data_IF_668515402581
#
_entry.id   IF_668515402581
#
_cell.length_a   1.000
_cell.length_b   1.000
_cell.length_c   1.000
_cell.angle_alpha   90.00
_cell.angle_beta   90.00
_cell.angle_gamma   90.00
#
_symmetry.space_group_name_H-M   'P 1'
#
loop_
_entity.id
_entity.type
_entity.pdbx_description
1 polymer ?
#
# COMPACT_ATOMS: atom_id res chain seq x y z
N UNK A 1 -21.39 -53.22 -17.37
CA UNK A 1 -21.20 -51.81 -16.10
C UNK A 1 -23.26 -51.80 -15.59
N UNK A 2 -23.56 -51.78 -14.05
CA UNK A 2 -24.53 -51.90 -13.89
C UNK A 2 -25.30 -50.41 -13.77
N UNK A 3 -26.67 -50.40 -14.02
CA UNK A 3 -27.10 -48.53 -14.05
C UNK A 3 -26.21 -47.83 -12.81
N UNK A 4 -26.25 -48.36 -11.48
CA UNK A 4 -25.73 -47.99 -10.30
C UNK A 4 -24.49 -47.26 -11.09
N UNK A 5 -23.62 -48.08 -11.48
CA UNK A 5 -22.41 -47.86 -11.80
C UNK A 5 -22.61 -46.44 -13.22
N UNK A 6 -23.04 -46.95 -14.02
CA UNK A 6 -23.39 -45.63 -15.00
C UNK A 6 -23.97 -44.10 -14.47
N UNK A 7 -24.86 -44.05 -13.33
CA UNK A 7 -25.25 -43.30 -12.56
C UNK A 7 -23.81 -42.56 -12.10
N UNK A 8 -23.35 -43.47 -11.31
CA UNK A 8 -22.25 -42.64 -11.10
C UNK A 8 -20.52 -42.28 -11.90
N UNK A 9 -20.48 -42.88 -12.68
CA UNK A 9 -19.69 -42.34 -13.78
C UNK A 9 -19.90 -40.86 -14.63
N UNK A 10 -21.41 -40.83 -14.45
CA UNK A 10 -22.14 -39.60 -15.26
C UNK A 10 -21.66 -38.52 -14.15
N UNK A 11 -22.16 -38.67 -12.66
CA UNK A 11 -22.12 -37.54 -12.10
C UNK A 11 -20.62 -37.24 -11.98
N UNK A 12 -19.70 -38.15 -11.93
CA UNK A 12 -17.94 -38.11 -11.48
C UNK A 12 -17.64 -37.40 -12.20
N UNK A 13 -17.93 -37.72 -13.95
CA UNK A 13 -17.58 -37.06 -15.17
C UNK A 13 -17.88 -35.93 -15.67
N UNK A 14 -18.99 -35.42 -14.41
CA UNK A 14 -19.85 -34.33 -14.68
C UNK A 14 -21.01 -34.06 -16.30
N UNK A 15 -21.20 -35.31 -16.51
CA UNK A 15 -22.57 -35.38 -17.59
C UNK A 15 -23.69 -35.49 -16.97
N UNK A 16 -23.86 -34.11 -16.58
CA UNK A 16 -25.17 -33.54 -16.14
C UNK A 16 -26.44 -34.01 -16.57
N UNK A 17 -26.04 -34.05 -18.31
CA UNK A 17 -27.50 -34.94 -18.93
C UNK A 17 -27.92 -36.00 -18.43
N UNK A 18 -27.20 -36.65 -18.88
CA UNK A 18 -26.87 -38.73 -18.11
C UNK A 18 -26.90 -38.74 -17.16
N UNK A 19 -26.40 -37.71 -16.04
CA UNK A 19 -27.20 -38.34 -14.74
C UNK A 19 -28.15 -37.75 -14.25
N UNK A 20 -28.90 -36.60 -14.71
CA UNK A 20 -30.27 -36.96 -14.62
C UNK A 20 -31.42 -37.39 -15.14
N UNK A 21 -30.98 -38.10 -16.05
CA UNK A 21 -31.73 -38.77 -16.90
C UNK A 21 -31.12 -40.39 -16.20
N UNK A 22 -30.69 -40.98 -15.85
CA UNK A 22 -30.24 -41.80 -14.75
C UNK A 22 -30.67 -42.13 -13.57
N UNK A 23 -30.55 -41.02 -12.50
CA UNK A 23 -30.97 -40.85 -11.26
C UNK A 23 -32.44 -41.62 -10.80
N UNK A 24 -33.40 -41.08 -11.93
CA UNK A 24 -35.01 -41.95 -11.47
C UNK A 24 -34.79 -43.23 -11.83
N UNK A 25 -34.02 -43.51 -12.41
CA UNK A 25 -33.68 -44.84 -13.34
C UNK A 25 -33.50 -46.41 -12.05
N UNK A 26 -32.33 -45.59 -10.88
CA UNK A 26 -31.88 -46.60 -10.29
C UNK A 26 -32.97 -46.60 -8.62
N UNK A 27 -32.48 -47.80 -8.13
CA UNK A 27 -33.51 -48.06 -6.76
C UNK A 27 -33.32 -47.32 -5.34
N UNK A 28 -31.59 -47.25 -5.33
CA UNK A 28 -31.09 -46.40 -4.05
C UNK A 28 -29.82 -45.89 -4.69
N UNK A 29 -30.59 -44.48 -4.43
CA UNK A 29 -29.04 -43.74 -4.78
C UNK A 29 -28.22 -43.15 -3.94
N UNK A 30 -28.64 -43.36 -2.46
CA UNK A 30 -28.57 -43.20 -1.98
C UNK A 30 -27.53 -43.99 -1.03
N UNK A 31 -27.35 -45.49 -1.80
CA UNK A 31 -26.36 -46.39 -1.43
C UNK A 31 -25.39 -46.74 -2.25
N UNK A 32 -25.48 -45.56 -3.34
CA UNK A 32 -24.08 -45.80 -4.58
C UNK A 32 -22.55 -44.58 -4.32
N UNK A 33 -22.09 -45.64 -3.49
CA UNK A 33 -20.55 -45.23 -2.91
C UNK A 33 -19.49 -46.25 -3.57
N UNK A 34 -18.66 -45.17 -4.05
CA UNK A 34 -17.29 -45.78 -4.50
C UNK A 34 -16.17 -46.56 -3.31
N UNK A 35 -15.50 -47.65 -3.62
CA UNK A 35 -15.01 -48.24 -2.51
C UNK A 35 -13.59 -47.86 -2.16
N UNK A 36 -12.94 -47.09 -2.89
CA UNK A 36 -11.88 -46.85 -2.86
C UNK A 36 -11.87 -45.10 -2.21
N UNK A 37 -12.79 -44.02 -2.09
CA UNK A 37 -12.75 -43.18 -1.74
C UNK A 37 -14.25 -42.64 -1.08
N UNK A 38 -14.54 -43.65 -1.09
CA UNK A 38 -16.25 -43.70 -0.03
C UNK A 38 -17.29 -42.38 -0.50
N UNK A 39 -16.65 -41.76 -2.24
CA UNK A 39 -17.56 -40.73 -2.38
C UNK A 39 -18.96 -41.28 -2.77
N UNK A 40 -20.19 -40.38 -2.58
CA UNK A 40 -21.50 -40.14 -2.80
C UNK A 40 -21.76 -39.71 -3.98
N UNK A 41 -23.09 -39.61 -4.15
CA UNK A 41 -23.65 -39.12 -5.80
C UNK A 41 -23.68 -37.46 -4.87
N UNK A 42 -24.07 -37.47 -4.32
CA UNK A 42 -24.45 -36.31 -3.00
C UNK A 42 -22.74 -35.25 -3.09
N UNK A 43 -21.56 -35.67 -2.54
CA UNK A 43 -20.52 -35.13 -3.07
C UNK A 43 -20.06 -34.65 -4.37
N UNK A 44 -20.21 -35.77 -4.96
CA UNK A 44 -20.01 -35.36 -6.94
C UNK A 44 -21.12 -34.10 -7.30
N UNK A 45 -22.44 -34.26 -6.71
CA UNK A 45 -23.20 -32.95 -7.19
C UNK A 45 -22.74 -31.63 -6.39
N UNK A 46 -22.66 -31.93 -4.99
CA UNK A 46 -21.88 -30.86 -4.82
C UNK A 46 -20.84 -30.09 -5.11
N UNK A 47 -19.29 -30.81 -5.48
CA UNK A 47 -18.72 -30.55 -6.16
C UNK A 47 -18.68 -30.45 -7.52
N UNK A 48 -19.66 -30.47 -8.72
CA UNK A 48 -19.71 -30.34 -9.96
C UNK A 48 -21.07 -28.71 -9.88
N UNK A 49 -21.07 -28.54 -8.53
CA UNK A 49 -22.38 -27.40 -8.32
C UNK A 49 -23.66 -27.44 -8.78
N UNK A 50 -24.10 -28.67 -9.07
CA UNK A 50 -25.14 -29.24 -9.57
C UNK A 50 -26.78 -28.80 -8.33
N UNK A 51 -26.83 -27.87 -7.92
CA UNK A 51 -28.18 -27.10 -7.10
C UNK A 51 -28.65 -27.88 -6.56
N UNK A 52 -29.88 -27.98 -7.65
CA UNK A 52 -31.16 -28.93 -8.18
C UNK A 52 -31.18 -30.10 -7.73
N UNK A 53 -30.14 -31.21 -8.48
CA UNK A 53 -29.45 -32.34 -8.14
C UNK A 53 -28.96 -32.80 -6.68
N UNK A 54 -28.34 -31.56 -5.67
CA UNK A 54 -27.95 -31.96 -4.67
C UNK A 54 -29.35 -31.52 -3.97
N UNK A 55 -30.30 -30.83 -3.90
CA UNK A 55 -31.32 -30.60 -2.93
C UNK A 55 -32.29 -32.32 -3.37
N UNK A 56 -32.47 -32.09 -5.01
CA UNK A 56 -33.10 -33.63 -5.02
C UNK A 56 -32.75 -34.92 -4.27
N UNK A 57 -31.60 -34.80 -4.03
CA UNK A 57 -30.21 -36.08 -3.45
C UNK A 57 -30.96 -36.03 -2.29
N UNK A 58 -30.96 -34.98 -1.51
CA UNK A 58 -31.23 -34.64 0.16
C UNK A 58 -32.85 -34.92 0.22
N UNK A 59 -33.34 -34.30 -0.49
CA UNK A 59 -34.98 -34.26 0.29
C UNK A 59 -35.77 -35.34 -0.19
N UNK A 60 -35.38 -36.11 -1.56
CA UNK A 60 -36.02 -37.10 -2.14
C UNK A 60 -35.50 -38.42 -2.12
N UNK A 61 -34.59 -38.32 -2.16
CA UNK A 61 -33.63 -39.56 -1.86
C UNK A 61 -32.73 -39.56 -0.44
N UNK A 62 -33.14 -38.79 0.25
CA UNK A 62 -32.91 -39.15 2.03
C UNK A 62 -31.21 -39.11 1.97
N UNK A 63 -30.22 -38.83 1.15
CA UNK A 63 -28.89 -38.26 1.35
C UNK A 63 -28.62 -37.61 2.53
N UNK A 64 -27.70 -38.25 3.54
CA UNK A 64 -27.26 -37.10 4.32
C UNK A 64 -26.50 -35.99 3.58
N UNK A 65 -26.39 -35.12 4.52
CA UNK A 65 -25.53 -33.32 3.77
C UNK A 65 -24.42 -33.64 4.43
N UNK A 66 -24.60 -34.25 5.96
CA UNK A 66 -22.97 -34.87 7.03
C UNK A 66 -22.58 -35.66 6.41
N UNK A 67 -22.84 -36.47 5.26
CA UNK A 67 -22.22 -37.63 5.62
C UNK A 67 -20.70 -37.60 4.83
N UNK A 68 -19.90 -38.27 5.31
CA UNK A 68 -18.16 -37.71 5.13
C UNK A 68 -17.78 -39.26 4.21
N UNK A 69 -16.71 -38.71 2.74
CA UNK A 69 -16.13 -39.74 2.13
C UNK A 69 -14.82 -40.14 2.90
N UNK A 70 -14.31 -40.68 2.23
CA UNK A 70 -13.17 -41.46 2.90
C UNK A 70 -11.37 -41.17 3.94
N UNK A 71 -11.68 -39.66 2.89
CA UNK A 71 -10.72 -37.95 3.86
C UNK A 71 -11.48 -37.41 5.03
N UNK A 72 -12.59 -38.10 5.19
CA UNK A 72 -13.60 -37.23 6.54
C UNK A 72 -14.42 -35.99 5.82
N UNK A 73 -14.17 -35.55 4.30
CA UNK A 73 -15.06 -34.80 3.66
C UNK A 73 -16.61 -34.47 4.00
N UNK A 74 -17.05 -33.77 3.59
CA UNK A 74 -18.73 -34.06 3.82
C UNK A 74 -19.18 -33.03 1.98
N UNK A 75 -20.17 -32.68 2.12
CA UNK A 75 -20.70 -31.88 0.98
C UNK A 75 -20.34 -31.01 1.15
N UNK A 76 -20.09 -29.98 1.98
CA UNK A 76 -19.89 -28.67 2.33
C UNK A 76 -18.42 -28.06 1.86
N UNK A 77 -17.42 -29.20 2.32
CA UNK A 77 -15.91 -29.31 1.70
C UNK A 77 -16.09 -29.40 0.07
N UNK A 78 -16.86 -30.44 -0.57
CA UNK A 78 -16.37 -30.63 -1.96
C UNK A 78 -17.32 -29.00 -2.81
N UNK A 79 -18.07 -28.46 -2.29
CA UNK A 79 -18.71 -27.27 -2.91
C UNK A 79 -17.66 -26.07 -2.96
N UNK A 80 -17.26 -26.11 -1.57
CA UNK A 80 -16.17 -25.53 -1.52
C UNK A 80 -14.90 -25.27 -2.03
N UNK A 81 -14.37 -26.56 -2.03
CA UNK A 81 -13.42 -26.66 -2.96
C UNK A 81 -13.09 -25.93 -4.44
N UNK A 82 -14.49 -26.16 -4.92
CA UNK A 82 -14.80 -26.29 -6.22
C UNK A 82 -15.62 -24.69 -6.47
N UNK A 83 -15.57 -24.23 -5.77
CA UNK A 83 -15.94 -22.85 -5.75
C UNK A 83 -17.53 -22.52 -6.00
N UNK A 84 -18.52 -23.62 -5.38
CA UNK A 84 -19.84 -23.58 -5.50
C UNK A 84 -20.60 -22.92 -4.79
N UNK A 85 -20.60 -21.29 -4.28
CA UNK A 85 -21.11 -20.97 -3.16
C UNK A 85 -22.70 -20.85 -2.96
N UNK A 86 -23.72 -20.77 -4.25
CA UNK A 86 -25.12 -21.87 -3.75
C UNK A 86 -25.05 -23.00 -4.04
N UNK A 87 -24.29 -23.77 -3.43
CA UNK A 87 -24.51 -24.96 -3.08
C UNK A 87 -23.81 -24.81 -1.69
N UNK A 88 -22.85 -24.15 -1.53
CA UNK A 88 -22.27 -23.96 -0.26
C UNK A 88 -23.80 -23.67 0.62
N UNK A 89 -24.04 -22.27 0.44
CA UNK A 89 -25.29 -21.80 1.16
C UNK A 89 -26.46 -22.24 1.27
N UNK A 90 -26.87 -23.20 -0.16
CA UNK A 90 -28.02 -23.91 1.01
C UNK A 90 -27.72 -25.37 1.69
N UNK A 91 -26.70 -25.77 1.46
CA UNK A 91 -25.94 -26.96 2.48
C UNK A 91 -26.05 -26.23 3.87
N UNK A 92 -25.57 -24.40 3.94
CA UNK A 92 -25.55 -24.48 5.35
C UNK A 92 -26.75 -23.83 6.04
N UNK A 93 -27.61 -23.27 5.38
CA UNK A 93 -29.02 -22.22 5.68
C UNK A 93 -29.67 -23.07 5.46
N UNK A 94 -30.08 -24.29 4.70
CA UNK A 94 -31.33 -24.96 4.94
C UNK A 94 -31.13 -26.45 5.39
N UNK A 95 -29.40 -27.29 5.08
CA UNK A 95 -29.23 -28.25 5.66
C UNK A 95 -28.26 -28.25 7.20
N UNK A 96 -28.09 -27.05 7.57
CA UNK A 96 -27.44 -26.93 8.96
C UNK A 96 -26.45 -27.40 8.95
N UNK A 97 -25.20 -27.55 7.90
CA UNK A 97 -23.95 -28.03 7.63
C UNK A 97 -23.06 -26.87 8.32
N UNK A 98 -22.28 -27.75 9.17
CA UNK A 98 -20.83 -26.33 10.17
C UNK A 98 -20.30 -26.07 9.03
N UNK A 99 -19.81 -24.79 8.85
CA UNK A 99 -18.97 -24.62 7.95
C UNK A 99 -17.49 -24.36 8.59
N UNK A 100 -17.95 -24.59 10.23
CA UNK A 100 -16.49 -25.19 10.67
C UNK A 100 -16.05 -26.31 10.47
N UNK A 101 -16.24 -27.45 10.38
CA UNK A 101 -16.33 -28.79 10.31
C UNK A 101 -15.01 -29.21 9.53
N UNK A 102 -14.30 -30.01 9.87
CA UNK A 102 -12.80 -30.61 9.44
C UNK A 102 -13.36 -31.95 8.72
N UNK A 103 -12.40 -31.90 8.18
CA UNK A 103 -11.91 -33.52 7.38
C UNK A 103 -10.98 -34.10 7.93
N UNK A 104 -10.79 -35.36 8.13
CA UNK A 104 -9.31 -36.49 8.87
C UNK A 104 -8.29 -35.50 9.39
N UNK A 105 -8.08 -35.12 8.53
CA UNK A 105 -6.41 -34.47 8.71
C UNK A 105 -6.78 -32.83 9.53
N UNK A 106 -7.95 -32.30 9.89
CA UNK A 106 -8.38 -31.41 11.08
C UNK A 106 -8.93 -30.39 9.99
N UNK A 107 -8.61 -30.36 8.43
CA UNK A 107 -8.76 -29.44 7.71
C UNK A 107 -9.84 -28.94 7.68
N UNK A 108 -10.48 -27.53 7.96
CA UNK A 108 -11.76 -26.60 7.88
C UNK A 108 -12.19 -27.04 6.42
N UNK A 109 -13.74 -26.37 6.14
CA UNK A 109 -14.25 -26.11 4.98
C UNK A 109 -13.22 -25.08 4.03
N UNK A 110 -12.87 -24.16 5.31
CA UNK A 110 -12.22 -23.10 4.31
C UNK A 110 -10.52 -23.44 4.03
N UNK A 111 -9.71 -24.40 4.49
CA UNK A 111 -8.69 -25.10 4.48
C UNK A 111 -8.50 -25.19 3.02
N UNK A 112 -10.13 -26.04 2.31
CA UNK A 112 -9.74 -26.48 1.09
C UNK A 112 -10.07 -25.81 0.18
N UNK A 113 -11.47 -25.01 0.83
CA UNK A 113 -11.55 -23.06 -0.33
C UNK A 113 -9.98 -22.88 -1.03
N UNK A 114 -9.32 -22.53 0.50
CA UNK A 114 -8.19 -21.90 -0.31
C UNK A 114 -6.90 -22.58 -1.12
N UNK A 115 -6.61 -24.35 -0.28
CA UNK A 115 -5.49 -25.11 -1.10
C UNK A 115 -6.18 -25.06 -2.52
N UNK A 116 -7.89 -24.63 -2.70
CA UNK A 116 -7.80 -24.91 -4.10
C UNK A 116 -8.09 -23.38 -4.94
N UNK A 117 -8.11 -22.09 -4.12
CA UNK A 117 -7.84 -21.05 -4.70
C UNK A 117 -9.10 -20.12 -5.19
N UNK A 118 -10.21 -21.47 -4.56
CA UNK A 118 -11.72 -21.03 -4.43
C UNK A 118 -12.06 -19.22 -3.38
N UNK A 119 -11.96 -18.68 -4.17
CA UNK A 119 -12.01 -17.39 -4.06
C UNK A 119 -13.47 -16.67 -3.19
N UNK A 120 -14.57 -17.09 -4.06
CA UNK A 120 -16.14 -16.81 -3.73
C UNK A 120 -16.12 -17.69 -2.94
N UNK A 121 -15.92 -19.03 -2.22
CA UNK A 121 -16.28 -19.76 -1.32
C UNK A 121 -15.53 -19.39 0.05
N UNK A 122 -13.97 -18.87 -0.69
CA UNK A 122 -13.25 -18.13 0.66
C UNK A 122 -14.42 -16.73 1.43
N UNK A 123 -14.33 -15.70 0.58
CA UNK A 123 -15.23 -14.93 0.90
C UNK A 123 -16.61 -15.22 1.75
N UNK A 124 -17.23 -16.04 1.00
CA UNK A 124 -18.79 -16.52 1.63
C UNK A 124 -18.59 -16.73 2.95
N UNK A 125 -17.38 -18.02 3.29
CA UNK A 125 -16.76 -18.45 4.77
C UNK A 125 -16.75 -17.48 5.83
N UNK A 126 -15.47 -16.31 5.23
CA UNK A 126 -14.90 -15.52 6.24
C UNK A 126 -15.85 -14.03 6.42
N UNK A 127 -16.79 -13.87 5.43
CA UNK A 127 -17.28 -12.71 5.46
C UNK A 127 -18.54 -12.97 6.19
N UNK A 128 -19.36 -14.02 6.02
CA UNK A 128 -20.85 -14.74 6.03
C UNK A 128 -21.15 -15.18 7.40
N UNK A 129 -20.20 -16.18 7.32
CA UNK A 129 -20.17 -17.05 8.43
C UNK A 129 -18.98 -16.80 9.37
N UNK A 130 -18.28 -16.07 9.61
CA UNK A 130 -17.19 -15.81 10.45
C UNK A 130 -16.03 -16.89 10.49
N UNK A 131 -15.90 -17.60 9.59
CA UNK A 131 -14.74 -18.97 9.40
C UNK A 131 -13.14 -17.86 9.80
N UNK A 132 -12.28 -18.52 11.10
CA UNK A 132 -11.39 -18.08 11.46
C UNK A 132 -10.12 -18.22 10.36
N UNK A 133 -9.51 -17.87 9.87
CA UNK A 133 -8.43 -18.05 8.85
C UNK A 133 -7.48 -18.52 9.94
N UNK A 134 -7.03 -18.43 10.83
CA UNK A 134 -6.58 -18.78 12.24
C UNK A 134 -6.31 -20.07 12.57
N UNK A 135 -6.93 -20.80 11.78
CA UNK A 135 -7.75 -22.20 12.15
C UNK A 135 -6.59 -23.46 11.71
N UNK A 136 -6.19 -24.14 13.11
CA UNK A 136 -5.24 -24.71 12.71
C UNK A 136 -5.85 -26.40 11.75
N UNK A 137 -5.24 -27.08 10.90
CA UNK A 137 -5.32 -28.75 11.07
C UNK A 137 -4.41 -29.43 11.78
N UNK A 138 -4.42 -30.94 11.58
CA UNK A 138 -3.79 -31.95 12.64
C UNK A 138 -2.75 -32.34 12.44
N UNK A 139 -1.91 -31.21 11.33
CA UNK A 139 -0.61 -31.07 10.81
C UNK A 139 0.19 -29.79 11.46
N UNK A 140 -0.41 -29.52 12.13
CA UNK A 140 0.23 -28.26 13.20
C UNK A 140 1.34 -28.02 12.67
N UNK A 141 1.10 -27.34 11.26
CA UNK A 141 2.30 -26.49 10.60
C UNK A 141 1.89 -25.68 10.25
N UNK A 142 2.34 -24.13 11.07
CA UNK A 142 2.51 -22.71 11.47
C UNK A 142 3.00 -22.03 9.73
N UNK A 143 3.37 -23.11 9.25
CA UNK A 143 4.03 -23.01 7.78
C UNK A 143 2.48 -22.92 6.51
N UNK A 144 1.01 -23.75 6.91
CA UNK A 144 0.33 -23.96 6.30
C UNK A 144 -0.84 -22.55 6.63
N UNK A 145 -1.44 -22.36 7.77
CA UNK A 145 -1.47 -21.16 8.30
C UNK A 145 -1.26 -19.69 7.71
N UNK A 146 0.41 -20.06 7.27
CA UNK A 146 1.07 -18.54 6.58
C UNK A 146 0.88 -18.83 5.12
N UNK A 147 0.34 -19.82 4.68
CA UNK A 147 0.14 -20.34 3.16
C UNK A 147 -1.35 -19.47 2.63
N UNK A 148 -2.03 -19.91 3.83
CA UNK A 148 -3.74 -19.91 3.85
C UNK A 148 -3.53 -18.41 3.57
N UNK A 149 -3.07 -17.34 4.78
CA UNK A 149 -2.66 -16.11 5.18
C UNK A 149 -2.58 -15.71 4.24
N UNK A 150 -1.31 -15.72 3.56
CA UNK A 150 -0.95 -14.76 2.45
C UNK A 150 -1.64 -15.37 0.47
N UNK A 151 -2.52 -16.36 0.90
CA UNK A 151 -3.22 -16.29 -0.02
C UNK A 151 -4.68 -15.68 -0.05
N UNK A 152 -5.05 -15.54 0.88
CA UNK A 152 -6.16 -14.50 1.04
C UNK A 152 -5.79 -13.10 1.51
N UNK A 153 -4.45 -12.90 1.68
CA UNK A 153 -4.29 -11.29 1.79
C UNK A 153 -3.72 -11.28 0.00
N UNK A 154 -3.18 -11.80 -0.80
CA UNK A 154 -2.94 -11.87 -2.30
C UNK A 154 -4.60 -11.18 -2.64
N UNK A 155 -5.34 -12.08 -2.82
CA UNK A 155 -6.69 -11.85 -3.33
C UNK A 155 -7.27 -10.65 -2.74
N UNK A 156 -6.86 -9.66 -1.55
CA UNK A 156 -7.41 -8.74 -1.52
C UNK A 156 -8.62 -9.02 -0.27
N UNK A 157 -8.86 -9.65 0.26
CA UNK A 157 -9.99 -10.66 1.16
C UNK A 157 -9.51 -10.11 2.42
N UNK A 158 -8.30 -10.39 2.83
CA UNK A 158 -8.26 -9.74 4.29
C UNK A 158 -6.95 -9.03 3.67
N UNK A 159 -6.37 -8.09 5.41
CA UNK A 159 -5.14 -7.58 5.12
C UNK A 159 -4.31 -8.37 6.16
N UNK A 160 -3.26 -9.09 6.33
CA UNK A 160 -2.68 -9.60 7.19
C UNK A 160 -1.51 -8.84 8.18
N UNK A 161 -1.91 -8.36 9.19
CA UNK A 161 -0.52 -7.61 9.89
C UNK A 161 -0.03 -8.45 10.73
N UNK A 162 1.73 -8.34 10.42
CA UNK A 162 2.84 -9.14 11.17
C UNK A 162 3.55 -8.01 12.08
N UNK A 163 3.41 -8.05 13.37
CA UNK A 163 5.07 -7.85 14.27
C UNK A 163 5.65 -9.15 14.48
N UNK A 164 6.33 -8.59 15.39
CA UNK A 164 7.53 -9.28 15.99
C UNK A 164 7.16 -10.67 16.75
N UNK A 165 6.14 -10.79 17.59
CA UNK A 165 5.44 -11.49 18.41
C UNK A 165 3.72 -11.47 17.88
N UNK A 166 3.04 -11.10 16.86
CA UNK A 166 1.82 -11.12 16.83
C UNK A 166 1.04 -11.34 15.34
N UNK A 167 0.59 -11.61 15.33
CA UNK A 167 0.38 -11.35 13.79
C UNK A 167 -1.33 -11.10 13.53
N UNK A 168 -2.14 -9.89 13.12
CA UNK A 168 -3.48 -9.67 12.98
C UNK A 168 -3.97 -10.14 12.06
N UNK A 169 -5.36 -10.58 11.33
CA UNK A 169 -6.18 -10.42 10.85
C UNK A 169 -7.03 -9.82 10.64
N UNK A 170 -6.87 -8.84 9.37
CA UNK A 170 -8.37 -7.81 9.54
C UNK A 170 -8.83 -8.53 8.10
N UNK A 171 -10.34 -8.90 8.77
CA UNK A 171 -11.15 -9.29 7.41
C UNK A 171 -12.02 -8.64 6.89
N UNK A 172 -11.75 -7.32 7.32
CA UNK A 172 -13.07 -5.84 6.66
C UNK A 172 -12.01 -4.56 6.67
N UNK A 173 -11.30 -4.68 5.59
CA UNK A 173 -10.61 -3.37 5.54
C UNK A 173 -11.21 -2.25 5.24
N UNK A 174 -12.24 -2.20 4.62
CA UNK A 174 -13.31 -1.04 4.32
C UNK A 174 -13.81 -0.33 5.44
N UNK A 175 -14.33 -1.45 7.04
CA UNK A 175 -14.72 -1.18 7.77
C UNK A 175 -13.76 -0.06 8.56
N UNK A 176 -13.15 -1.03 8.54
CA UNK A 176 -11.52 -0.21 9.63
C UNK A 176 -11.35 1.05 8.98
N UNK A 177 -11.13 0.69 7.56
CA UNK A 177 -10.69 2.20 7.01
C UNK A 177 -12.04 3.44 7.24
N UNK A 178 -13.28 3.11 7.00
CA UNK A 178 -14.21 3.79 7.23
C UNK A 178 -14.18 4.53 8.58
N UNK A 179 -13.79 3.85 10.05
CA UNK A 179 -14.18 3.84 11.17
C UNK A 179 -13.27 4.87 11.31
N UNK A 180 -11.76 4.31 10.80
CA UNK A 180 -10.64 4.71 11.53
C UNK A 180 -10.30 6.22 10.62
N UNK A 181 -10.47 6.20 9.65
CA UNK A 181 -9.99 7.61 8.80
C UNK A 181 -11.25 8.67 8.74
N UNK A 182 -12.60 8.11 8.94
CA UNK A 182 -13.45 8.91 9.52
C UNK A 182 -13.91 9.78 10.33
N UNK A 183 -12.86 9.03 11.28
CA UNK A 183 -12.89 10.07 12.87
C UNK A 183 -11.43 11.03 12.67
N UNK A 184 -9.99 9.99 12.44
CA UNK A 184 -9.18 10.78 12.27
C UNK A 184 -8.84 12.07 11.35
N UNK A 185 -9.50 11.92 10.37
CA UNK A 185 -9.17 12.86 9.19
C UNK A 185 -10.50 13.33 9.14
N UNK A 186 -11.71 13.46 10.09
CA UNK A 186 -13.10 14.05 10.15
C UNK A 186 -12.50 15.83 10.03
N UNK A 187 -12.81 16.43 8.62
CA UNK A 187 -13.19 18.36 9.20
C UNK A 187 -13.87 18.49 10.09
N UNK A 188 -12.99 19.41 10.38
CA UNK A 188 -13.42 20.56 12.02
C UNK A 188 -15.04 20.36 11.84
N UNK A 189 -15.71 20.91 10.62
CA UNK A 189 -17.07 20.96 10.67
C UNK A 189 -18.19 19.57 10.70
N UNK A 190 -17.51 18.31 11.20
CA UNK A 190 -18.20 17.34 10.95
C UNK A 190 -18.10 16.96 13.09
N UNK A 191 -18.87 16.95 13.16
CA UNK A 191 -19.13 15.91 14.95
C UNK A 191 -18.69 15.17 15.42
N UNK A 192 -17.77 14.26 14.29
CA UNK A 192 -16.74 12.86 14.54
C UNK A 192 -15.42 13.94 14.80
N UNK A 193 -15.17 15.15 14.45
CA UNK A 193 -13.77 15.71 14.54
C UNK A 193 -13.58 15.92 15.69
N UNK A 194 -12.06 15.16 16.11
CA UNK A 194 -11.23 15.35 17.26
C UNK A 194 -9.77 15.80 17.03
N UNK A 195 -9.46 16.55 17.50
CA UNK A 195 -8.24 17.52 17.47
C UNK A 195 -6.98 16.74 18.18
N UNK A 196 -6.44 15.76 17.69
CA UNK A 196 -5.54 14.34 18.15
C UNK A 196 -4.35 14.86 17.64
N UNK A 197 -3.91 16.00 17.27
CA UNK A 197 -2.51 15.98 16.74
C UNK A 197 -2.03 17.76 16.70
N UNK A 198 -3.49 18.52 16.94
CA UNK A 198 -3.05 19.69 17.23
C UNK A 198 -2.39 20.50 16.39
N UNK A 199 -2.72 20.76 14.85
CA UNK A 199 -2.21 21.29 13.70
C UNK A 199 -0.62 20.57 13.45
N UNK A 200 -0.19 19.89 14.40
CA UNK A 200 1.44 19.30 13.93
C UNK A 200 1.35 18.11 13.56
N UNK A 201 0.53 17.38 13.51
CA UNK A 201 0.21 16.37 12.40
C UNK A 201 0.97 14.93 13.49
N UNK A 202 1.27 15.93 15.05
CA UNK A 202 1.99 14.35 16.06
C UNK A 202 0.70 13.75 16.62
N UNK A 203 0.62 12.55 16.90
CA UNK A 203 -0.62 11.70 17.24
C UNK A 203 0.02 10.88 18.26
N UNK A 204 0.10 10.72 19.65
CA UNK A 204 0.42 9.85 20.75
C UNK A 204 -0.36 8.71 20.46
N UNK A 205 0.12 7.94 21.13
CA UNK A 205 -0.18 6.19 21.39
C UNK A 205 -1.31 5.92 21.91
N UNK A 206 -0.97 6.87 23.46
CA UNK A 206 -2.01 6.76 24.53
C UNK A 206 -3.52 7.96 23.78
N UNK A 207 -3.31 8.63 22.88
CA UNK A 207 -4.37 9.42 22.28
C UNK A 207 -4.99 9.05 21.53
N UNK A 208 -4.67 7.77 20.57
CA UNK A 208 -5.06 7.27 19.32
C UNK A 208 -5.99 5.99 19.66
N UNK A 209 -5.25 5.49 21.28
CA UNK A 209 -6.11 4.55 21.91
C UNK A 209 -7.19 4.75 22.84
N UNK A 210 -7.67 6.13 22.97
CA UNK A 210 -8.34 6.28 23.48
C UNK A 210 -9.20 6.93 22.34
N UNK A 211 -9.05 6.85 21.39
CA UNK A 211 -9.82 7.32 20.59
C UNK A 211 -10.47 6.15 19.49
N UNK A 212 -9.50 4.57 19.83
CA UNK A 212 -10.15 3.79 19.09
C UNK A 212 -10.21 2.33 20.34
N UNK A 213 -10.52 3.02 21.19
CA UNK A 213 -10.79 1.55 22.47
C UNK A 213 -10.84 0.05 22.07
N UNK A 214 -11.71 0.31 21.01
CA UNK A 214 -11.99 -1.51 20.78
C UNK A 214 -10.87 -2.08 20.16
N UNK A 215 -9.94 -1.19 19.28
CA UNK A 215 -8.90 -1.76 18.60
C UNK A 215 -7.43 -2.05 19.57
N UNK A 216 -6.69 -2.97 18.94
CA UNK A 216 -5.24 -3.41 19.64
C UNK A 216 -4.59 -1.98 19.01
N UNK A 217 -3.78 -1.17 19.76
CA UNK A 217 -2.64 -0.22 19.45
C UNK A 217 -1.75 -0.32 18.21
N UNK A 218 -1.34 -1.74 18.18
CA UNK A 218 -0.13 -2.27 17.70
C UNK A 218 -0.83 -2.30 16.42
N UNK A 219 -2.06 -3.84 16.15
CA UNK A 219 -2.81 -3.75 15.16
C UNK A 219 -3.03 -2.46 14.12
N UNK A 220 -3.48 -1.42 14.75
CA UNK A 220 -3.75 -0.13 14.55
C UNK A 220 -2.45 0.55 13.84
N UNK A 221 -1.43 0.93 14.32
CA UNK A 221 0.12 1.19 14.27
C UNK A 221 0.44 0.94 12.61
N UNK A 222 0.12 -0.62 12.82
CA UNK A 222 0.47 -1.48 11.49
C UNK A 222 -0.53 -1.45 10.59
N UNK A 223 -1.44 -1.25 10.70
CA UNK A 223 -2.22 -0.85 9.57
C UNK A 223 -1.96 0.51 8.91
N UNK A 224 -1.86 1.46 9.91
CA UNK A 224 -1.64 3.20 9.77
C UNK A 224 -0.40 3.08 8.78
N UNK A 225 0.63 2.22 9.73
CA UNK A 225 2.30 2.57 8.54
C UNK A 225 1.83 1.60 7.50
N UNK A 226 1.27 0.31 7.11
CA UNK A 226 1.13 -0.48 5.91
C UNK A 226 0.06 0.56 4.47
N UNK A 227 -0.43 1.50 5.16
CA UNK A 227 -1.50 2.12 4.29
C UNK A 227 -0.98 3.86 4.40
N UNK A 228 0.80 3.88 4.49
CA UNK A 228 1.85 5.06 4.71
C UNK A 228 1.11 6.12 4.79
N UNK A 229 0.26 6.30 5.90
CA UNK A 229 -0.07 7.26 6.59
C UNK A 229 0.24 7.74 7.89
N UNK A 230 1.06 6.97 7.89
CA UNK A 230 1.89 7.76 9.42
C UNK A 230 3.48 6.88 9.73
N UNK A 231 4.17 7.39 10.56
CA UNK A 231 5.63 6.39 11.07
C UNK A 231 5.39 7.15 12.37
N UNK A 232 6.04 5.96 13.09
CA UNK A 232 6.48 6.38 14.47
C UNK A 232 8.14 7.16 14.90
N UNK A 233 7.59 8.16 15.48
CA UNK A 233 8.73 8.84 15.66
C UNK A 233 9.85 8.46 16.56
N UNK A 234 10.55 8.77 16.83
CA UNK A 234 12.24 9.44 17.79
C UNK A 234 11.89 10.13 18.33
N UNK A 235 11.81 10.27 19.92
CA UNK A 235 11.59 11.63 20.58
C UNK A 235 12.97 12.66 20.15
N UNK A 236 14.20 12.28 19.55
CA UNK A 236 15.17 13.13 19.16
C UNK A 236 14.99 13.84 18.02
N UNK A 237 14.34 13.22 17.39
CA UNK A 237 13.55 13.83 15.70
C UNK A 237 12.77 14.97 16.36
N UNK A 238 11.96 14.55 17.18
CA UNK A 238 10.91 16.07 17.55
C UNK A 238 11.83 16.72 17.88
N UNK A 239 12.92 16.80 18.97
CA UNK A 239 14.13 18.16 18.83
C UNK A 239 14.62 19.00 18.37
N UNK A 240 14.67 18.15 16.84
CA UNK A 240 15.74 18.72 15.41
C UNK A 240 13.91 19.29 14.59
N UNK A 241 12.97 19.09 15.12
CA UNK A 241 11.58 19.80 13.99
C UNK A 241 11.08 20.82 14.81
N UNK A 242 10.23 21.70 14.16
CA UNK A 242 9.57 22.51 13.99
C UNK A 242 8.49 22.06 14.94
N UNK A 243 8.23 20.91 15.14
CA UNK A 243 7.16 19.69 15.19
C UNK A 243 7.18 19.65 16.85
N UNK A 244 8.16 19.70 17.94
CA UNK A 244 8.19 20.02 19.19
C UNK A 244 7.06 20.37 20.46
N UNK A 245 6.85 21.84 19.90
CA UNK A 245 6.16 22.60 20.84
C UNK A 245 4.78 22.09 20.93
N UNK A 246 4.42 20.77 21.20
CA UNK A 246 2.86 20.12 21.50
C UNK A 246 3.21 18.86 21.81
N UNK A 247 4.16 18.18 21.90
CA UNK A 247 4.33 16.93 22.99
C UNK A 247 4.51 17.13 24.27
N UNK A 248 4.90 18.47 24.63
CA UNK A 248 5.09 18.64 25.90
C UNK A 248 4.34 19.80 26.71
N UNK A 249 3.00 20.68 25.83
CA UNK A 249 2.42 21.44 26.25
C UNK A 249 1.09 20.74 26.52
N UNK A 250 0.93 19.82 27.33
CA UNK A 250 -0.03 19.20 28.02
C UNK A 250 0.52 19.09 29.78
N UNK A 251 1.50 19.91 30.16
CA UNK A 251 1.90 20.35 31.24
C UNK A 251 1.44 21.72 32.14
N UNK A 252 0.66 21.89 32.07
CA UNK A 252 0.51 23.05 33.50
C UNK A 252 -0.23 22.19 34.44
N UNK A 253 0.52 22.18 35.69
CA UNK A 253 0.25 21.13 36.62
C UNK A 253 0.85 19.86 36.49
N UNK A 254 2.59 19.91 36.30
CA UNK A 254 3.38 19.31 37.46
C UNK A 254 3.91 18.24 37.01
N UNK A 255 4.36 17.39 35.93
CA UNK A 255 4.71 16.05 35.60
C UNK A 255 5.92 15.81 35.11
N UNK A 256 6.70 14.76 35.67
CA UNK A 256 7.80 14.17 34.91
C UNK A 256 7.92 14.28 33.60
N UNK A 257 8.96 14.34 32.43
CA UNK A 257 8.71 13.96 31.00
C UNK A 257 8.09 12.71 31.26
N UNK A 258 6.95 11.97 30.34
CA UNK A 258 7.27 11.07 30.46
C UNK A 258 8.27 9.99 28.95
N UNK A 259 9.16 10.02 29.77
CA UNK A 259 10.38 9.31 29.39
C UNK A 259 9.64 7.61 29.34
N UNK A 260 9.19 7.60 27.41
CA UNK A 260 8.16 6.80 27.30
C UNK A 260 7.62 6.21 26.08
N UNK A 261 6.72 7.26 26.02
CA UNK A 261 5.28 7.50 25.35
C UNK A 261 5.57 7.23 23.75
N UNK A 262 5.30 6.77 23.11
CA UNK A 262 5.26 6.17 21.54
C UNK A 262 4.38 7.42 20.98
N UNK A 263 5.34 7.85 19.63
CA UNK A 263 4.62 8.99 18.69
C UNK A 263 4.68 8.75 17.98
N UNK A 264 3.19 9.18 16.95
CA UNK A 264 3.30 9.25 15.14
C UNK A 264 3.15 10.59 14.27
N UNK A 265 4.28 10.34 13.46
CA UNK A 265 3.92 11.45 12.41
C UNK A 265 2.93 11.24 11.50
N UNK A 266 2.28 11.80 11.66
CA UNK A 266 1.09 12.45 9.91
C UNK A 266 1.31 13.48 9.63
N UNK A 267 1.64 13.52 8.49
CA UNK A 267 2.26 14.33 7.39
C UNK A 267 0.84 14.65 7.13
N UNK A 268 -0.53 14.05 6.79
CA UNK A 268 -1.94 14.60 5.94
C UNK A 268 -2.67 15.28 7.25
N UNK A 269 -1.81 15.79 8.86
CA UNK A 269 -2.87 16.10 9.69
C UNK A 269 -1.64 17.48 9.76
N UNK A 270 -1.10 17.97 9.42
CA UNK A 270 -0.24 19.07 9.61
C UNK A 270 -0.79 20.23 8.52
N UNK A 271 -1.24 21.09 9.36
CA UNK A 271 -2.19 22.18 9.01
C UNK A 271 -1.81 23.48 9.40
N UNK A 272 -0.24 24.15 9.41
CA UNK A 272 0.36 25.07 9.69
C UNK A 272 0.84 25.56 8.60
N UNK A 273 0.78 26.56 8.08
CA UNK A 273 1.60 27.44 7.24
C UNK A 273 2.54 27.19 7.36
N UNK A 274 2.92 28.08 5.79
CA UNK A 274 4.83 28.12 5.42
C UNK A 274 5.52 29.12 6.18
N UNK A 275 6.76 29.00 6.82
CA UNK A 275 7.53 29.39 7.88
C UNK A 275 7.80 31.25 7.11
N UNK A 276 7.69 32.45 7.12
CA UNK A 276 8.35 33.52 6.83
C UNK A 276 9.48 33.43 6.04
N UNK A 277 10.45 32.79 7.48
CA UNK A 277 11.77 32.44 7.38
C UNK A 277 12.39 31.83 5.50
N UNK A 278 11.67 31.20 5.29
CA UNK A 278 11.72 30.71 3.66
C UNK A 278 11.74 31.26 2.85
N UNK A 279 11.28 32.56 2.61
CA UNK A 279 10.81 33.64 1.71
C UNK A 279 12.09 34.00 1.77
N UNK A 280 13.33 34.55 2.51
CA UNK A 280 14.47 35.01 2.78
C UNK A 280 15.54 34.43 2.61
N UNK A 281 15.19 33.18 2.28
CA UNK A 281 16.66 32.07 1.95
C UNK A 281 16.80 32.89 -0.05
N UNK A 282 18.02 32.58 -0.44
CA UNK A 282 19.16 32.84 -1.44
C UNK A 282 18.83 31.30 -2.20
N UNK A 283 18.64 30.36 -2.90
CA UNK A 283 18.40 29.65 -3.59
C UNK A 283 19.88 29.29 -4.96
N UNK A 284 20.17 28.81 -4.72
CA UNK A 284 21.28 28.47 -6.15
C UNK A 284 21.29 27.60 -7.25
N UNK A 285 20.19 26.78 -6.82
CA UNK A 285 19.69 25.80 -8.02
C UNK A 285 17.73 25.64 -7.71
N UNK A 286 16.84 25.46 -8.67
CA UNK A 286 15.76 24.83 -8.84
C UNK A 286 14.99 23.78 -9.64
N UNK A 287 14.22 23.43 -9.20
CA UNK A 287 13.66 21.82 -10.15
C UNK A 287 12.67 21.82 -10.30
N UNK A 288 11.52 21.08 -10.78
CA UNK A 288 10.14 20.77 -10.36
C UNK A 288 9.77 20.10 -11.62
N UNK A 289 8.61 19.16 -10.97
CA UNK A 289 8.16 18.12 -11.46
C UNK A 289 6.43 18.64 -11.69
N UNK A 290 6.54 18.73 -13.41
CA UNK A 290 4.81 19.59 -13.20
C UNK A 290 4.32 18.52 -14.25
N UNK A 291 2.78 18.65 -14.08
CA UNK A 291 2.00 17.79 -14.34
C UNK A 291 1.74 18.68 -15.92
N UNK A 292 1.67 17.81 -17.10
CA UNK A 292 1.25 17.88 -18.31
C UNK A 292 0.01 18.85 -18.54
N UNK A 293 -0.97 18.17 -18.02
CA UNK A 293 -2.39 18.51 -18.03
C UNK A 293 -2.42 19.80 -17.33
N UNK A 294 -3.07 20.86 -17.70
CA UNK A 294 -4.21 21.32 -16.43
C UNK A 294 -5.14 20.94 -15.42
N UNK A 295 -5.85 20.21 -15.65
CA UNK A 295 -6.41 19.12 -14.82
C UNK A 295 -5.77 18.06 -13.94
N UNK A 296 -4.46 17.93 -14.05
CA UNK A 296 -4.01 17.28 -13.13
C UNK A 296 -3.48 17.69 -12.02
N UNK A 297 -2.97 16.94 -10.85
CA UNK A 297 -2.63 17.52 -10.02
C UNK A 297 -1.89 16.59 -9.40
N UNK A 298 -0.75 16.22 -8.14
CA UNK A 298 -0.31 15.48 -7.32
C UNK A 298 -1.52 15.14 -6.26
N UNK A 299 -1.69 13.66 -6.38
CA UNK A 299 -2.62 14.13 -4.88
C UNK A 299 -2.10 14.12 -3.94
N UNK A 300 -2.91 14.13 -2.35
CA UNK A 300 -2.55 14.95 -1.35
C UNK A 300 -1.36 13.63 -0.90
N UNK A 301 -1.94 12.40 -1.14
CA UNK A 301 -1.26 11.08 -0.71
C UNK A 301 0.22 11.18 -1.01
N UNK A 302 0.26 11.40 -2.36
CA UNK A 302 2.04 11.97 -2.85
C UNK A 302 2.97 12.38 -1.75
N UNK A 303 2.23 13.37 -1.67
CA UNK A 303 2.75 14.51 -0.59
C UNK A 303 3.38 14.16 0.99
N UNK A 304 1.93 12.95 1.30
CA UNK A 304 2.53 12.29 2.77
C UNK A 304 3.56 11.04 2.47
N UNK A 305 3.40 10.44 1.51
CA UNK A 305 4.50 9.33 1.16
C UNK A 305 6.05 9.99 1.00
N UNK A 306 5.87 11.13 0.35
CA UNK A 306 6.94 12.17 -0.08
C UNK A 306 7.22 12.41 0.97
N UNK A 307 6.69 12.94 2.32
CA UNK A 307 7.53 13.70 3.40
C UNK A 307 8.01 12.92 3.98
N UNK A 308 7.30 11.19 4.43
CA UNK A 308 7.43 10.62 5.47
C UNK A 308 8.99 10.14 4.70
N UNK A 309 9.35 9.79 3.07
CA UNK A 309 10.21 9.24 3.09
C UNK A 309 11.51 10.51 3.08
N UNK A 310 11.47 11.59 2.82
CA UNK A 310 12.79 12.62 3.16
C UNK A 310 12.99 12.44 4.11
N UNK A 311 11.91 12.91 5.23
CA UNK A 311 12.21 13.24 6.45
C UNK A 311 12.94 11.64 7.23
N UNK A 312 12.80 10.84 6.85
CA UNK A 312 13.44 9.65 7.22
C UNK A 312 14.58 9.37 6.67
N UNK A 313 14.48 9.08 5.38
CA UNK A 313 16.01 8.77 4.84
C UNK A 313 16.70 9.85 4.72
N UNK A 314 16.20 11.38 4.55
CA UNK A 314 17.56 12.63 4.57
C UNK A 314 17.70 13.40 5.63
N UNK A 315 16.22 13.39 6.49
CA UNK A 315 16.60 14.61 7.49
C UNK A 315 16.80 14.02 8.99
N UNK A 316 16.94 12.76 9.17
CA UNK A 316 17.28 12.21 9.96
C UNK A 316 18.96 11.92 10.49
N UNK A 317 19.10 12.36 12.02
CA UNK A 317 21.31 11.52 11.97
C UNK A 317 21.49 10.54 11.66
N UNK A 318 22.22 10.26 10.81
CA UNK A 318 23.41 8.92 10.78
C UNK A 318 24.24 8.31 11.97
N UNK A 319 24.10 7.76 12.42
CA UNK A 319 24.81 7.10 13.75
C UNK A 319 26.14 8.06 13.89
N UNK A 320 26.65 8.02 13.18
CA UNK A 320 28.18 8.92 13.20
C UNK A 320 28.21 10.42 13.47
N UNK A 321 27.12 10.74 12.90
CA UNK A 321 27.04 12.57 12.42
C UNK A 321 25.97 13.09 13.49
N UNK A 322 26.82 13.97 14.94
CA UNK A 322 25.87 14.55 15.58
C UNK A 322 25.60 15.68 15.16
N UNK A 323 25.57 16.23 14.34
CA UNK A 323 25.50 18.10 13.89
C UNK A 323 23.70 18.14 13.65
N UNK A 324 23.07 19.41 13.94
CA UNK A 324 22.22 19.98 13.99
C UNK A 324 21.21 19.97 12.71
N UNK A 325 20.80 19.04 12.32
CA UNK A 325 20.12 18.42 11.04
C UNK A 325 18.30 19.25 11.63
N UNK A 326 18.21 20.84 10.93
CA UNK A 326 16.84 21.45 11.37
C UNK A 326 16.29 20.88 10.41
N UNK A 327 14.68 20.27 10.65
CA UNK A 327 14.15 20.42 9.90
C UNK A 327 12.76 20.69 10.06
N UNK A 328 11.97 21.29 9.06
CA UNK A 328 11.04 22.36 9.24
C UNK A 328 9.74 21.70 8.19
N UNK A 329 8.38 21.87 9.13
CA UNK A 329 7.36 20.88 8.23
C UNK A 329 6.49 22.31 8.05
N UNK A 330 5.51 22.26 6.90
CA UNK A 330 4.39 22.89 6.93
C UNK A 330 3.44 21.88 6.29
N UNK A 331 2.33 22.42 5.57
CA UNK A 331 0.95 21.26 4.91
C UNK A 331 1.40 20.60 3.97
N UNK A 332 2.34 21.60 3.21
CA UNK A 332 2.64 21.25 1.75
C UNK A 332 4.08 21.55 1.46
N UNK A 333 4.86 21.67 2.16
CA UNK A 333 6.54 21.15 2.08
C UNK A 333 7.00 20.93 3.64
N UNK A 334 8.37 20.91 3.53
CA UNK A 334 9.56 20.64 4.04
C UNK A 334 10.98 21.07 3.86
N UNK A 335 12.02 22.19 4.40
CA UNK A 335 12.92 22.09 4.58
C UNK A 335 13.62 21.62 5.69
N UNK A 336 15.06 21.12 5.07
CA UNK A 336 16.15 21.11 5.95
C UNK A 336 17.59 21.59 5.35
N UNK A 337 18.62 20.92 6.30
CA UNK A 337 19.89 21.56 5.61
C UNK A 337 20.31 20.19 6.27
N UNK A 338 21.48 20.13 5.31
CA UNK A 338 22.19 18.51 5.88
C UNK A 338 23.59 19.17 6.89
N UNK A 339 24.57 18.50 7.08
CA UNK A 339 26.02 18.63 7.42
C UNK A 339 26.54 19.12 6.97
N UNK A 340 26.88 19.37 5.80
CA UNK A 340 27.41 20.32 4.82
C UNK A 340 26.89 22.01 4.40
N UNK A 341 25.50 22.47 5.14
CA UNK A 341 25.41 23.79 4.80
C UNK A 341 24.81 23.16 3.80
N UNK A 342 24.40 22.48 2.97
CA UNK A 342 23.22 22.68 1.99
C UNK A 342 22.16 22.58 2.23
N UNK A 343 20.81 23.47 2.23
CA UNK A 343 19.54 23.65 2.52
C UNK A 343 18.60 23.01 1.33
N UNK A 344 17.91 22.10 1.40
CA UNK A 344 16.95 21.54 0.59
C UNK A 344 15.26 21.82 1.05
N UNK A 345 14.38 22.48 -0.05
CA UNK A 345 13.29 22.77 0.05
C UNK A 345 12.66 22.11 -0.80
N UNK A 346 11.35 21.19 -0.65
CA UNK A 346 10.65 20.47 -1.36
C UNK A 346 9.13 21.17 -1.05
N UNK A 347 8.56 21.36 -1.95
CA UNK A 347 7.34 21.56 -1.99
C UNK A 347 6.09 21.26 -2.39
N UNK A 348 4.88 21.01 -2.69
CA UNK A 348 3.92 21.17 -3.27
C UNK A 348 3.03 22.25 -3.55
N UNK A 349 3.55 22.54 -4.79
CA UNK A 349 2.18 24.02 -5.39
C UNK A 349 1.10 23.86 -6.10
N UNK A 350 -0.03 23.78 -4.85
CA UNK A 350 -0.83 23.52 -5.23
C UNK A 350 -1.52 24.25 -6.47
N UNK A 351 -1.40 25.63 -6.73
CA UNK A 351 -2.05 26.23 -7.69
C UNK A 351 -1.18 26.22 -9.22
N UNK A 352 0.06 25.06 -8.63
CA UNK A 352 0.71 24.90 -10.09
C UNK A 352 1.16 23.57 -10.47
N UNK A 353 0.44 22.79 -9.97
CA UNK A 353 0.18 21.04 -9.93
C UNK A 353 1.79 20.64 -10.12
N UNK A 354 2.76 20.95 -9.90
CA UNK A 354 3.71 20.77 -9.83
C UNK A 354 4.91 20.50 -8.01
N UNK A 355 5.74 19.50 -8.00
CA UNK A 355 6.79 19.55 -6.95
C UNK A 355 7.61 20.45 -7.22
N UNK A 356 8.27 21.28 -6.27
CA UNK A 356 9.14 21.91 -6.17
C UNK A 356 10.22 21.78 -5.50
N UNK A 357 11.63 21.73 -6.34
CA UNK A 357 12.97 20.96 -5.29
C UNK A 357 13.65 22.19 -5.62
N UNK A 358 13.97 23.35 -4.39
CA UNK A 358 14.90 24.48 -4.59
C UNK A 358 15.95 24.04 -3.48
N UNK A 359 17.42 24.23 -3.56
CA UNK A 359 18.71 24.23 -2.83
C UNK A 359 19.48 25.22 -3.03
N UNK A 360 19.75 25.80 -1.36
CA UNK A 360 20.71 26.53 -1.25
C UNK A 360 21.92 26.09 -0.10
N UNK A 361 23.14 26.90 -0.70
CA UNK A 361 24.62 25.90 0.04
C UNK A 361 25.50 27.18 0.00
N UNK A 362 26.60 26.92 0.50
CA UNK A 362 27.51 27.55 1.43
C UNK A 362 28.26 28.11 0.41
N UNK A 363 29.24 28.88 -0.03
CA UNK A 363 30.21 29.39 -1.15
C UNK A 363 31.52 28.23 -0.71
N UNK A 364 31.31 27.14 -1.68
CA UNK A 364 32.80 26.11 -1.44
C UNK A 364 32.00 24.32 -1.47
N UNK A 365 30.68 24.45 -1.52
CA UNK A 365 30.16 22.56 -0.93
C UNK A 365 28.92 22.91 -2.43
N UNK A 366 29.62 23.42 -3.49
CA UNK A 366 28.33 22.93 -4.49
C UNK A 366 28.68 21.42 -5.01
N UNK A 367 29.82 20.84 -4.67
CA UNK A 367 29.68 19.15 -5.22
C UNK A 367 28.79 18.55 -4.30
N UNK A 368 28.47 19.20 -2.96
CA UNK A 368 27.44 18.19 -1.93
C UNK A 368 26.04 18.36 -2.45
N UNK A 369 25.69 19.74 -2.63
CA UNK A 369 24.70 20.16 -3.56
C UNK A 369 23.94 19.32 -4.70
N UNK A 370 25.26 18.78 -5.56
CA UNK A 370 25.20 17.84 -6.69
C UNK A 370 24.64 16.89 -6.11
N UNK A 371 25.12 15.87 -5.40
CA UNK A 371 25.43 14.54 -5.10
C UNK A 371 23.99 14.93 -3.95
N UNK A 372 23.52 15.89 -2.92
CA UNK A 372 21.97 15.65 -1.96
C UNK A 372 21.06 15.87 -3.34
N UNK A 373 21.00 16.51 -4.62
CA UNK A 373 20.34 17.26 -5.10
C UNK A 373 19.57 15.53 -6.28
N UNK A 374 20.78 15.11 -6.51
CA UNK A 374 20.77 13.76 -7.77
C UNK A 374 19.57 13.00 -6.07
N UNK A 375 19.60 12.17 -5.07
CA UNK A 375 19.28 11.60 -3.91
C UNK A 375 17.70 11.83 -3.75
N UNK A 376 17.63 13.68 -3.66
CA UNK A 376 16.50 14.15 -3.64
C UNK A 376 15.19 14.19 -4.51
N UNK A 377 16.10 14.27 -5.84
CA UNK A 377 15.57 14.34 -7.02
C UNK A 377 15.16 12.76 -7.34
N UNK A 378 15.97 12.12 -7.04
CA UNK A 378 15.49 10.32 -7.05
C UNK A 378 14.46 9.95 -6.23
N UNK A 379 14.23 10.52 -5.05
CA UNK A 379 13.48 9.98 -4.16
C UNK A 379 12.34 10.44 -4.36
N UNK A 380 11.80 12.01 -5.00
CA UNK A 380 10.75 12.24 -5.94
C UNK A 380 10.08 11.14 -6.99
N UNK A 381 10.99 11.35 -7.88
CA UNK A 381 10.62 10.23 -8.46
C UNK A 381 10.62 8.86 -8.36
N UNK A 382 10.98 8.44 -7.51
CA UNK A 382 11.12 6.94 -7.14
C UNK A 382 9.82 6.84 -6.36
N UNK A 383 8.75 7.79 -5.75
CA UNK A 383 7.98 8.27 -5.27
C UNK A 383 6.57 8.44 -6.05
N UNK A 384 7.17 8.62 -6.92
CA UNK A 384 5.86 9.27 -8.23
C UNK A 384 5.63 8.51 -9.06
N UNK A 385 6.59 7.45 -9.24
CA UNK A 385 6.57 5.93 -10.11
C UNK A 385 5.64 4.74 -9.17
N UNK A 386 5.67 5.11 -7.75
CA UNK A 386 5.10 4.02 -7.34
C UNK A 386 3.51 4.62 -6.87
N UNK A 387 3.26 5.95 -6.26
CA UNK A 387 2.09 6.57 -5.99
C UNK A 387 1.38 7.02 -7.29
N UNK A 388 2.05 7.48 -8.40
CA UNK A 388 1.30 7.78 -9.13
C UNK A 388 1.76 7.60 -10.75
N UNK A 389 1.84 6.53 -11.22
CA UNK A 389 2.06 5.97 -12.43
C UNK A 389 1.96 6.84 -13.65
N UNK A 390 0.31 6.91 -13.52
CA UNK A 390 -0.53 7.20 -14.63
C UNK A 390 -0.55 8.39 -14.85
N UNK A 391 0.17 9.68 -13.88
CA UNK A 391 0.10 11.13 -14.26
C UNK A 391 1.16 11.56 -15.14
N UNK A 392 0.75 11.61 -16.00
CA UNK A 392 1.71 12.28 -17.24
C UNK A 392 2.39 13.93 -16.61
N UNK A 393 3.79 13.80 -16.24
CA UNK A 393 4.83 14.80 -16.03
C UNK A 393 6.00 14.84 -16.57
N UNK A 394 6.49 16.40 -16.67
CA UNK A 394 7.45 16.47 -17.38
C UNK A 394 8.57 17.32 -15.91
N UNK A 395 9.90 16.77 -16.02
CA UNK A 395 10.74 17.01 -15.53
C UNK A 395 11.50 18.52 -16.04
N UNK A 396 11.15 19.81 -15.38
CA UNK A 396 12.05 21.04 -15.58
C UNK A 396 13.22 21.67 -14.60
N UNK A 397 14.00 22.22 -14.89
CA UNK A 397 15.20 22.85 -14.13
C UNK A 397 14.38 24.58 -14.35
N UNK A 398 14.73 25.64 -13.43
CA UNK A 398 14.22 26.97 -13.70
C UNK A 398 15.26 27.49 -13.79
N UNK A 399 15.60 28.66 -14.50
CA UNK A 399 16.40 29.80 -15.00
C UNK A 399 17.16 30.11 -13.44
N UNK A 400 18.62 30.01 -13.15
CA UNK A 400 19.75 30.41 -12.11
C UNK A 400 18.81 32.10 -11.46
N UNK A 401 18.70 32.74 -12.49
CA UNK A 401 18.54 33.97 -12.66
C UNK A 401 16.91 34.32 -11.74
N UNK A 402 15.98 33.65 -12.16
CA UNK A 402 14.43 33.32 -11.57
C UNK A 402 14.29 32.29 -9.95
N UNK A 403 15.24 32.30 -9.20
CA UNK A 403 14.91 31.52 -8.27
C UNK A 403 14.77 32.26 -6.59
N UNK A 404 13.60 33.14 -7.39
CA UNK A 404 13.03 33.64 -6.22
C UNK A 404 12.12 33.30 -5.45
N UNK A 405 12.36 32.83 -4.00
CA UNK A 405 11.70 32.07 -3.47
C UNK A 405 10.23 33.39 -2.78
N UNK A 406 8.57 32.97 -2.93
CA UNK A 406 7.86 31.58 -3.57
C UNK A 406 7.57 31.67 -4.35
N UNK A 407 7.72 30.43 -5.15
CA UNK A 407 7.52 30.52 -6.51
C UNK A 407 5.86 29.84 -6.71
N UNK A 408 5.27 30.50 -6.53
CA UNK A 408 3.93 30.73 -7.00
C UNK A 408 3.22 29.68 -8.22
N UNK A 409 3.83 30.23 -9.21
CA UNK A 409 3.67 29.74 -11.14
C UNK A 409 5.02 29.50 -11.72
N UNK A 410 5.09 28.91 -11.28
CA UNK A 410 6.85 27.86 -12.59
C UNK A 410 6.27 27.82 -13.74
N UNK A 411 4.92 28.21 -14.63
CA UNK A 411 4.52 28.70 -16.04
C UNK A 411 4.95 29.73 -15.93
N UNK A 412 4.94 31.02 -15.42
CA UNK A 412 5.67 32.34 -15.61
C UNK A 412 6.78 32.26 -15.88
N UNK A 413 7.52 31.57 -15.31
CA UNK A 413 8.98 31.17 -15.23
C UNK A 413 10.15 30.96 -16.47
N UNK A 414 11.43 31.17 -16.79
CA UNK A 414 11.91 30.33 -17.65
C UNK A 414 12.41 29.23 -17.46
N UNK A 415 11.94 28.02 -17.74
CA UNK A 415 11.82 26.77 -17.77
C UNK A 415 12.74 26.06 -18.66
N UNK A 416 13.48 24.88 -18.26
CA UNK A 416 14.24 24.25 -19.24
C UNK A 416 14.12 22.50 -19.24
N UNK A 417 13.83 21.97 -20.45
CA UNK A 417 13.42 20.55 -20.01
C UNK A 417 14.35 19.78 -19.86
N UNK A 418 14.61 18.83 -18.98
CA UNK A 418 15.58 17.90 -18.44
C UNK A 418 15.74 16.96 -19.28
N UNK A 419 15.14 16.53 -20.20
CA UNK A 419 14.93 15.89 -21.50
C UNK A 419 15.97 16.61 -22.53
N UNK A 420 15.34 17.48 -23.05
CA UNK A 420 16.26 18.87 -24.30
C UNK A 420 17.45 19.04 -23.58
N UNK A 421 17.67 19.33 -21.82
CA UNK A 421 19.22 19.44 -21.86
C UNK A 421 19.85 18.31 -21.62
N UNK A 422 19.14 16.96 -21.58
CA UNK A 422 20.16 15.61 -21.27
C UNK A 422 20.31 15.29 -22.98
N UNK A 423 19.33 15.49 -24.01
CA UNK A 423 19.69 15.34 -25.54
C UNK A 423 20.64 16.19 -26.10
N UNK A 424 21.00 17.48 -25.74
CA UNK A 424 22.27 18.56 -25.62
C UNK A 424 23.33 17.91 -25.36
N UNK A 425 23.06 17.26 -24.08
CA UNK A 425 24.59 17.17 -23.73
C UNK A 425 25.11 15.80 -24.54
N UNK A 426 24.02 14.80 -24.67
CA UNK A 426 24.31 13.62 -25.41
C UNK A 426 25.01 13.55 -26.94
N UNK A 427 24.49 14.87 -27.34
CA UNK A 427 24.91 15.52 -28.64
C UNK A 427 26.45 16.67 -28.72
N UNK A 428 26.95 16.90 -27.30
CA UNK A 428 27.83 17.24 -27.03
C UNK A 428 27.23 19.07 -27.29
N UNK A 429 26.73 19.84 -27.55
CA UNK A 429 25.87 21.01 -27.89
C UNK A 429 26.07 21.52 -26.42
N UNK A 430 26.64 23.09 -27.02
CA UNK A 430 26.99 23.59 -26.14
C UNK A 430 26.00 24.56 -25.13
N UNK A 431 24.76 24.95 -25.99
CA UNK A 431 23.77 25.57 -25.96
C UNK A 431 22.34 25.02 -26.06
N UNK A 432 21.18 25.26 -25.10
CA UNK A 432 19.98 24.52 -25.48
C UNK A 432 19.28 26.06 -26.14
N UNK A 433 18.71 25.88 -27.32
CA UNK A 433 17.58 26.34 -28.54
C UNK A 433 15.94 26.19 -27.80
N UNK A 434 16.03 27.59 -27.58
CA UNK A 434 14.12 28.21 -27.20
C UNK A 434 13.22 28.30 -28.61
N UNK A 435 12.13 27.96 -28.15
CA UNK A 435 10.69 28.03 -29.11
C UNK A 435 11.26 29.47 -29.79
N UNK A 436 11.66 30.77 -29.32
CA UNK A 436 12.04 31.79 -29.04
C UNK A 436 12.94 32.49 -30.26
N UNK A 437 14.17 31.17 -30.45
CA UNK A 437 15.48 31.15 -31.09
C UNK A 437 16.12 31.67 -29.97
N UNK A 438 16.29 31.95 -28.93
CA UNK A 438 17.13 32.24 -27.74
C UNK A 438 17.76 31.33 -27.78
N UNK A 439 19.47 31.41 -27.32
CA UNK A 439 20.14 29.87 -27.06
C UNK A 439 20.62 30.61 -25.44
N UNK A 440 20.65 29.30 -24.40
CA UNK A 440 21.04 29.15 -23.47
C UNK A 440 22.25 28.83 -23.14
N UNK A 441 23.81 29.07 -22.64
CA UNK A 441 24.75 28.06 -22.42
C UNK A 441 24.01 26.83 -21.19
N UNK A 442 24.87 25.73 -21.67
CA UNK A 442 24.25 24.88 -20.16
C UNK A 442 24.88 25.02 -19.24
N UNK A 443 26.09 25.83 -19.52
CA UNK A 443 27.33 26.58 -17.94
C UNK A 443 25.90 27.29 -17.59
N UNK A 444 25.27 27.75 -17.93
CA UNK A 444 24.22 29.14 -17.29
C UNK A 444 23.28 28.69 -16.49
N UNK A 445 22.77 27.34 -17.32
CA UNK A 445 21.78 26.05 -16.64
C UNK A 445 22.16 25.50 -15.52
N UNK A 446 23.58 25.38 -15.44
CA UNK A 446 24.08 24.27 -14.39
C UNK A 446 25.28 24.60 -14.56
N UNK A 447 25.65 25.83 -13.10
CA UNK A 447 26.77 26.68 -13.28
C UNK A 447 27.45 25.52 -12.46
N UNK A 448 26.83 25.10 -11.90
CA UNK A 448 27.92 23.78 -10.18
C UNK A 448 28.28 22.76 -11.02
N UNK A 449 27.97 22.26 -11.64
CA UNK A 449 28.34 21.50 -12.73
C UNK A 449 29.74 21.15 -13.82
N UNK A 450 30.39 19.99 -13.32
CA UNK A 450 31.47 19.76 -14.32
C UNK A 450 30.82 19.32 -15.67
N UNK A 451 30.94 20.02 -16.99
CA UNK A 451 30.32 19.56 -18.07
C UNK A 451 30.81 18.32 -18.43
N UNK A 452 32.28 18.07 -18.28
CA UNK A 452 33.13 16.86 -18.36
C UNK A 452 32.93 15.63 -17.43
N UNK A 453 31.75 15.45 -16.30
CA UNK A 453 31.54 14.88 -15.77
C UNK A 453 29.37 14.37 -15.38
N UNK A 454 29.36 14.77 -16.64
CA UNK A 454 28.00 14.87 -17.08
C UNK A 454 27.48 13.51 -17.93
N UNK A 455 28.66 12.76 -18.25
CA UNK A 455 28.04 11.46 -19.05
C UNK A 455 27.97 10.60 -18.38
N UNK A 456 27.55 10.32 -16.74
CA UNK A 456 26.72 9.80 -16.13
C UNK A 456 25.32 10.29 -15.84
N UNK A 457 24.23 9.68 -16.69
CA UNK A 457 23.00 11.06 -16.80
C UNK A 457 22.29 10.33 -15.42
N UNK A 458 22.57 10.41 -14.61
CA UNK A 458 21.91 10.13 -13.31
C UNK A 458 21.65 11.07 -12.09
N UNK A 459 22.08 12.11 -12.52
CA UNK A 459 22.75 13.58 -11.97
C UNK A 459 21.15 14.18 -11.80
N UNK A 460 20.30 14.30 -12.67
CA UNK A 460 19.39 14.73 -12.71
C UNK A 460 17.95 13.87 -11.95
N UNK A 461 18.41 13.09 -11.89
CA UNK A 461 17.23 11.81 -11.07
C UNK A 461 16.36 11.37 -11.48
N UNK A 462 16.15 10.38 -12.09
CA UNK A 462 15.16 9.33 -12.52
C UNK A 462 15.56 7.90 -13.24
N UNK A 463 16.49 7.63 -14.13
CA UNK A 463 16.75 6.62 -14.17
C UNK A 463 17.82 5.97 -13.82
N UNK A 464 17.41 4.64 -13.83
CA UNK A 464 18.54 3.48 -13.43
C UNK A 464 19.74 3.46 -14.83
N UNK A 465 21.17 3.71 -13.96
CA UNK A 465 22.18 3.23 -14.94
C UNK A 465 22.39 2.29 -15.62
N UNK A 466 21.54 1.03 -15.81
CA UNK A 466 21.07 0.03 -16.04
C UNK A 466 20.62 -0.15 -17.81
N UNK A 467 20.29 0.73 -18.30
CA UNK A 467 20.44 0.36 -19.57
C UNK A 467 21.09 0.94 -20.82
N UNK A 468 22.04 0.94 -20.75
CA UNK A 468 23.58 0.50 -21.62
C UNK A 468 24.21 -0.24 -21.28
N UNK A 469 24.90 -1.46 -21.72
CA UNK A 469 25.51 -2.17 -22.03
C UNK A 469 24.54 -3.54 -22.98
N UNK A 470 24.02 -3.18 -24.33
CA UNK A 470 23.87 -4.34 -25.39
C UNK A 470 23.30 -3.21 -26.65
N UNK A 471 24.18 -2.66 -27.18
CA UNK A 471 24.32 -2.58 -28.83
C UNK A 471 25.08 -1.55 -29.29
N UNK A 472 26.56 -2.49 -28.79
CA UNK A 472 27.52 -2.52 -30.47
C UNK A 472 28.72 -2.89 -29.63
N UNK A 473 28.64 -4.53 -30.42
CA UNK A 473 30.31 -4.59 -30.90
C UNK A 473 30.21 -5.52 -31.85
N UNK A 474 31.27 -5.40 -33.24
CA UNK A 474 30.60 -5.35 -34.30
C UNK A 474 30.26 -6.84 -34.57
#
# INVERSE_FOLDING_TARGET
MSLEDKCWVAFREGDHEEAVRLLPLVKEPNKIKRNWDHSSLHHLSSGQGWLDDTKELITKYHCDPNERDKGGQNCLHWAARHNHVDVMRYLIDECHCDPMDTDEYGNTVLHKATANGSLDAMKYLIIHHHCDPMATNNEDNEDEVLDVLDSLHSTGLISVLKSEDKVWVIVNKGMLLTEVNGILFAPETFKEHVDIASNTGIVSVSGLTRLFPKYDPDMLICFLKNMELCQQINPSFLKMTNLHQLAVEEEEEGGTEKTGERLLFFPCLLSRDRPDEMTSQMYQFGWCLQCTSKHHFFPPQYFHVLSLCLAYKMALPQKDNPLMRRCTFWKNGLYWFNDHDVGSLVEIVDESQCVLVMMSCEKGYSDNMVSLRRDVIGEVMSVYKESCPSLEVKELVIDPKELAYPVNTPRERTVFSVKDILSAIDKGEKYLVHDNETRTELKEILPDESLSDISNPSLLGGRDIKVRINTQTV
#
